data_IF_187244712757
#
_entry.id   IF_187244712757
#
_cell.length_a   1.000
_cell.length_b   1.000
_cell.length_c   1.000
_cell.angle_alpha   90.00
_cell.angle_beta   90.00
_cell.angle_gamma   90.00
#
_symmetry.space_group_name_H-M   'P 1'
#
loop_
_entity.id
_entity.type
_entity.pdbx_description
1 polymer ?
#
# COMPACT_ATOMS: atom_id res chain seq x y z
N UNK A 1 1.03 14.17 6.91
CA UNK A 1 1.57 13.15 8.03
C UNK A 1 2.94 12.32 7.22
N UNK A 2 3.60 12.63 8.14
CA UNK A 2 5.15 11.75 7.82
C UNK A 2 5.85 10.55 8.55
N UNK A 3 5.97 9.91 8.21
CA UNK A 3 6.78 8.57 8.47
C UNK A 3 8.06 8.37 8.47
N UNK A 4 9.08 8.14 9.19
CA UNK A 4 10.08 7.60 8.83
C UNK A 4 11.09 6.54 9.63
N UNK A 5 11.73 5.84 8.60
CA UNK A 5 12.94 4.44 8.75
C UNK A 5 13.98 5.19 8.42
N UNK A 6 15.06 3.89 8.15
CA UNK A 6 16.35 4.06 8.48
C UNK A 6 16.53 4.60 7.05
N UNK A 7 16.12 4.10 6.07
CA UNK A 7 16.10 4.54 4.50
C UNK A 7 14.97 4.92 3.66
N UNK A 8 13.80 5.27 4.48
CA UNK A 8 12.34 5.85 4.12
C UNK A 8 11.86 6.89 4.20
N UNK A 9 11.29 7.94 3.86
CA UNK A 9 10.29 8.49 3.91
C UNK A 9 8.94 8.24 3.65
N UNK A 10 7.95 7.56 4.59
CA UNK A 10 6.38 7.65 3.98
C UNK A 10 5.51 9.10 4.38
N UNK A 11 5.36 9.08 3.09
CA UNK A 11 4.75 10.96 3.07
C UNK A 11 2.89 10.53 2.41
N UNK A 12 2.03 11.18 3.46
CA UNK A 12 0.97 10.75 2.78
C UNK A 12 0.83 11.49 1.24
N UNK A 13 -0.12 10.74 0.90
CA UNK A 13 -0.35 11.29 -0.91
C UNK A 13 -0.87 12.59 -1.14
N UNK A 14 -0.45 13.16 -1.85
CA UNK A 14 -1.13 14.62 -2.30
C UNK A 14 -1.05 14.81 -3.68
N UNK A 15 -1.98 15.42 -4.54
CA UNK A 15 -2.29 15.27 -5.89
C UNK A 15 -1.42 15.93 -6.91
N UNK A 16 -0.17 16.77 -5.98
CA UNK A 16 1.13 16.78 -6.44
C UNK A 16 1.80 15.20 -7.01
N UNK A 17 1.75 14.64 -6.17
CA UNK A 17 2.55 13.14 -6.55
C UNK A 17 1.85 12.42 -7.84
N UNK A 18 1.44 12.98 -8.61
CA UNK A 18 0.65 12.50 -10.08
C UNK A 18 1.30 11.89 -11.27
N UNK A 19 2.44 12.58 -11.02
CA UNK A 19 3.56 12.01 -12.11
C UNK A 19 4.29 10.78 -11.77
N UNK A 20 3.90 10.28 -10.03
CA UNK A 20 4.99 9.19 -9.82
C UNK A 20 3.62 8.30 -9.87
N UNK A 21 2.75 8.69 -9.17
CA UNK A 21 1.69 7.70 -9.58
C UNK A 21 1.03 7.49 -10.88
N UNK A 22 1.05 8.12 -11.85
CA UNK A 22 0.83 8.01 -13.35
C UNK A 22 1.86 6.66 -13.56
N UNK A 23 3.14 6.71 -13.22
CA UNK A 23 4.16 5.94 -13.41
C UNK A 23 3.90 4.66 -12.69
N UNK A 24 3.68 4.23 -11.61
CA UNK A 24 3.16 3.02 -10.58
C UNK A 24 2.03 2.79 -11.25
N UNK A 25 0.77 3.32 -11.73
CA UNK A 25 -0.43 2.97 -11.78
C UNK A 25 0.03 2.00 -13.51
N UNK A 26 0.60 2.26 -14.21
CA UNK A 26 0.61 1.94 -15.77
C UNK A 26 1.98 0.85 -15.50
N UNK A 27 2.73 0.67 -14.68
CA UNK A 27 3.14 -0.21 -14.14
C UNK A 27 2.88 -1.91 -14.31
N UNK A 28 3.39 -2.49 -15.30
CA UNK A 28 2.89 -4.00 -15.75
C UNK A 28 2.64 -4.70 -14.58
N UNK A 29 3.46 -4.79 -13.74
CA UNK A 29 2.89 -5.78 -12.18
C UNK A 29 2.24 -4.88 -11.29
N UNK A 30 1.85 -3.76 -11.38
CA UNK A 30 0.53 -3.19 -10.68
C UNK A 30 -0.49 -3.56 -11.28
N UNK A 31 -0.70 -3.67 -12.64
CA UNK A 31 -1.99 -3.90 -13.26
C UNK A 31 -2.12 -4.88 -13.37
N UNK A 32 -1.32 -6.12 -13.31
CA UNK A 32 -1.33 -7.34 -13.07
C UNK A 32 -1.79 -8.23 -11.46
N UNK A 33 -0.91 -7.67 -10.52
CA UNK A 33 -1.15 -7.71 -9.24
C UNK A 33 -2.38 -6.93 -8.27
N UNK A 34 -2.92 -5.79 -8.71
CA UNK A 34 -3.52 -5.21 -8.08
C UNK A 34 -4.83 -4.82 -9.18
N UNK A 35 -4.64 -3.49 -9.91
CA UNK A 35 -5.77 -3.27 -11.16
C UNK A 35 -4.95 -2.68 -12.28
N UNK A 36 -5.40 -2.62 -13.52
CA UNK A 36 -5.87 -1.42 -14.01
C UNK A 36 -6.84 -0.30 -14.01
N UNK A 37 -5.90 1.38 -13.41
CA UNK A 37 -6.69 2.41 -13.11
C UNK A 37 -7.01 3.14 -14.39
N UNK A 38 -6.53 2.69 -15.59
CA UNK A 38 -6.84 2.98 -16.63
C UNK A 38 -6.71 4.57 -17.01
N UNK A 39 -5.58 5.33 -16.23
CA UNK A 39 -5.53 6.57 -16.52
C UNK A 39 -4.31 6.53 -16.97
N UNK A 40 -4.45 7.39 -18.62
CA UNK A 40 -3.90 7.65 -19.62
C UNK A 40 -2.89 8.80 -19.49
N UNK A 41 -2.81 9.50 -18.97
CA UNK A 41 -1.94 10.82 -18.38
C UNK A 41 -1.50 11.05 -17.15
N UNK A 42 -0.85 12.15 -16.76
CA UNK A 42 -0.34 12.91 -15.80
C UNK A 42 -1.64 13.31 -15.53
N UNK A 43 -2.29 14.44 -15.94
CA UNK A 43 -3.28 15.36 -16.16
C UNK A 43 -4.53 14.39 -15.33
N UNK A 44 -4.98 13.46 -16.10
CA UNK A 44 -6.13 12.46 -15.30
C UNK A 44 -5.84 11.64 -14.20
N UNK A 45 -4.12 11.45 -14.04
CA UNK A 45 -4.20 10.84 -12.74
C UNK A 45 -4.09 11.98 -11.45
N UNK A 46 -3.62 13.06 -11.85
CA UNK A 46 -3.94 14.15 -10.69
C UNK A 46 -5.63 14.59 -10.51
N UNK A 47 -5.97 14.45 -11.31
CA UNK A 47 -7.96 14.52 -10.89
C UNK A 47 -8.26 13.30 -10.42
N UNK A 48 -8.04 12.29 -10.71
CA UNK A 48 -8.40 11.27 -9.56
C UNK A 48 -7.93 11.07 -8.87
N UNK A 49 -6.57 11.37 -8.28
CA UNK A 49 -5.89 11.58 -6.81
C UNK A 49 -7.02 12.75 -6.29
N UNK A 50 -6.87 14.11 -6.68
CA UNK A 50 -7.61 15.04 -5.97
C UNK A 50 -8.69 14.68 -5.89
N UNK A 51 -9.84 13.96 -6.81
CA UNK A 51 -11.61 14.02 -6.53
C UNK A 51 -11.87 12.53 -6.15
N UNK A 52 -10.75 11.68 -6.60
CA UNK A 52 -11.47 10.39 -6.00
C UNK A 52 -10.56 10.01 -5.04
N UNK A 53 -9.42 9.78 -5.38
CA UNK A 53 -8.71 8.63 -3.63
C UNK A 53 -8.24 9.49 -2.45
N UNK A 54 -8.35 10.20 -2.82
CA UNK A 54 -7.97 11.13 -1.25
C UNK A 54 -8.96 11.48 -0.72
N UNK A 55 -10.14 12.52 -0.99
CA UNK A 55 -11.18 12.48 -0.57
C UNK A 55 -11.96 10.83 0.34
N UNK A 56 -11.97 10.55 -0.41
CA UNK A 56 -12.23 8.66 -0.30
C UNK A 56 -11.66 7.97 0.64
N UNK A 57 -10.35 7.94 0.44
CA UNK A 57 -9.74 7.08 1.29
C UNK A 57 -8.64 7.48 2.11
N UNK A 58 -8.29 8.82 2.13
CA UNK A 58 -7.16 9.57 3.18
C UNK A 58 -8.21 10.24 4.40
N UNK A 59 -8.09 9.82 5.61
CA UNK A 59 -8.67 10.27 6.53
C UNK A 59 -8.27 9.81 8.35
N UNK A 60 -8.20 9.96 9.01
CA UNK A 60 -7.92 10.32 10.13
C UNK A 60 -6.40 8.90 11.02
N UNK A 61 -5.27 9.79 9.76
CA UNK A 61 -4.34 8.87 10.14
C UNK A 61 -4.33 7.57 8.92
N UNK A 62 -5.43 7.56 7.71
CA UNK A 62 -5.74 6.31 7.50
C UNK A 62 -4.76 7.29 5.74
N UNK A 63 -4.78 6.06 4.77
CA UNK A 63 -4.71 6.31 3.52
C UNK A 63 -3.35 5.71 3.09
N UNK A 64 -2.75 6.71 1.90
CA UNK A 64 -1.82 5.84 0.80
C UNK A 64 -0.68 7.14 1.20
N UNK A 65 0.40 6.13 1.66
CA UNK A 65 1.69 6.97 1.87
C UNK A 65 2.63 6.88 0.46
N UNK A 66 2.78 7.40 0.38
CA UNK A 66 4.43 8.30 -0.87
C UNK A 66 5.47 7.82 -0.67
N UNK A 67 6.37 6.40 -0.60
CA UNK A 67 7.80 5.80 -0.14
C UNK A 67 8.70 6.46 -0.76
N UNK A 68 9.55 7.41 -0.28
CA UNK A 68 10.65 8.12 -0.82
C UNK A 68 11.75 7.59 -0.24
N UNK A 69 12.90 7.06 -0.78
CA UNK A 69 14.05 6.63 -0.83
C UNK A 69 14.82 7.99 -0.27
N UNK A 70 15.52 7.72 1.11
CA UNK A 70 15.90 8.81 1.50
C UNK A 70 17.61 9.08 0.89
N UNK A 71 18.17 8.41 0.19
CA UNK A 71 19.60 8.71 -0.24
C UNK A 71 19.37 9.60 -1.26
N UNK A 72 18.44 9.43 -2.65
CA UNK A 72 18.53 10.12 -3.57
C UNK A 72 16.75 11.13 -3.53
N UNK A 73 16.12 10.92 -2.51
CA UNK A 73 15.06 11.77 -2.32
C UNK A 73 13.60 11.38 -3.50
N UNK A 74 13.98 10.42 -3.97
CA UNK A 74 12.76 9.84 -4.77
C UNK A 74 11.84 8.81 -4.64
N UNK A 75 10.56 9.15 -5.08
CA UNK A 75 9.35 8.36 -4.72
C UNK A 75 9.77 6.97 -5.47
N UNK A 76 9.75 5.97 -4.52
CA UNK A 76 9.86 4.23 -5.11
C UNK A 76 8.52 3.57 -5.29
N UNK A 77 7.36 4.12 -4.40
CA UNK A 77 6.46 3.04 -4.14
C UNK A 77 5.69 3.78 -3.37
N UNK A 78 4.47 2.72 -2.65
CA UNK A 78 3.70 3.28 -2.07
C UNK A 78 3.09 2.23 -1.15
N UNK A 79 2.91 2.59 0.32
CA UNK A 79 2.45 1.99 0.98
C UNK A 79 1.16 2.40 1.53
N UNK A 80 0.06 1.30 2.06
CA UNK A 80 -1.43 2.01 2.45
C UNK A 80 -1.35 1.47 3.65
N UNK A 81 -2.13 2.01 3.99
CA UNK A 81 -3.39 1.70 5.00
C UNK A 81 -4.85 2.02 5.42
N UNK A 82 -5.98 1.33 5.23
CA UNK A 82 -7.26 1.19 4.76
C UNK A 82 -8.15 0.83 5.74
N UNK A 83 -9.45 1.58 5.60
CA UNK A 83 -10.66 0.40 6.54
C UNK A 83 -11.23 0.28 5.04
N UNK A 84 -11.99 -1.11 5.35
CA UNK A 84 -12.67 -1.62 4.58
C UNK A 84 -13.74 -1.74 4.95
N UNK A 85 -15.02 -1.82 4.11
CA UNK A 85 -16.42 -1.63 4.52
C UNK A 85 -16.55 -3.68 5.24
N UNK A 86 -15.83 -4.42 4.50
CA UNK A 86 -16.21 -5.65 4.69
C UNK A 86 -15.16 -6.65 6.32
N UNK A 87 -14.56 -5.25 6.47
CA UNK A 87 -13.75 -5.96 7.65
C UNK A 87 -13.80 -5.37 8.49
N UNK A 88 -13.44 -5.58 9.99
CA UNK A 88 -13.17 -4.74 11.50
C UNK A 88 -11.70 -4.61 11.30
N UNK A 89 -11.20 -4.65 10.84
CA UNK A 89 -9.36 -4.59 11.04
C UNK A 89 -8.78 -3.32 9.63
N UNK A 90 -7.86 -3.15 9.84
CA UNK A 90 -7.43 -1.79 8.99
C UNK A 90 -6.25 -3.04 8.21
N UNK A 91 -6.21 -2.47 6.64
CA UNK A 91 -5.47 -3.40 5.73
C UNK A 91 -4.67 -2.98 5.37
N UNK A 92 -3.55 -3.46 5.26
CA UNK A 92 -2.51 -2.81 4.63
C UNK A 92 -1.89 -3.39 3.46
N UNK A 93 -1.21 -2.47 2.30
CA UNK A 93 -1.23 -2.35 1.05
C UNK A 93 0.53 -1.76 0.76
N UNK A 94 0.51 -2.44 0.16
CA UNK A 94 2.39 -1.95 -0.86
C UNK A 94 2.02 -2.00 -2.33
N UNK A 95 2.74 -1.39 -3.14
CA UNK A 95 3.15 -1.50 -4.76
C UNK A 95 4.66 -0.98 -4.51
N UNK A 96 5.35 -1.15 -5.37
CA UNK A 96 6.80 -0.51 -6.00
C UNK A 96 6.88 -0.53 -6.87
N UNK A 97 7.41 0.83 -7.66
CA UNK A 97 8.52 0.81 -9.09
C UNK A 97 9.39 -0.19 -9.17
N UNK A 98 9.98 -0.82 -10.57
CA UNK A 98 11.29 -1.84 -9.99
C UNK A 98 12.03 -1.22 -9.60
N UNK A 99 12.92 0.20 -9.52
CA UNK A 99 13.93 1.06 -9.01
C UNK A 99 13.56 0.71 -7.27
N UNK A 100 12.64 0.58 -6.96
CA UNK A 100 12.38 -0.30 -5.19
C UNK A 100 12.28 -1.57 -5.14
N UNK A 101 12.61 -2.01 -6.14
CA UNK A 101 12.14 -3.56 -5.40
C UNK A 101 13.83 -4.05 -5.64
N UNK A 102 13.46 -5.48 -4.55
CA UNK A 102 14.96 -6.30 -4.00
C UNK A 102 15.75 -6.07 -3.58
N UNK A 103 15.01 -4.64 -2.84
CA UNK A 103 16.49 -4.15 -1.63
C UNK A 103 15.73 -3.87 -0.34
N UNK A 104 14.55 -5.29 -0.03
CA UNK A 104 13.98 -4.71 1.14
C UNK A 104 13.06 -3.89 1.51
N UNK A 105 12.84 -2.80 0.56
CA UNK A 105 12.26 -1.44 0.70
C UNK A 105 10.61 -2.13 1.27
N UNK A 106 9.98 -2.41 0.44
CA UNK A 106 8.72 -2.78 0.73
C UNK A 106 8.39 -3.64 2.77
N UNK A 107 9.10 -4.24 2.92
CA UNK A 107 9.52 -4.95 4.36
C UNK A 107 9.88 -3.64 4.74
N UNK A 108 10.44 -3.10 4.81
CA UNK A 108 10.69 -1.70 5.60
C UNK A 108 9.90 -0.95 5.83
N UNK A 109 9.10 -0.50 4.68
CA UNK A 109 7.74 0.56 4.77
C UNK A 109 6.49 0.02 5.55
N UNK A 110 6.53 -1.53 5.12
CA UNK A 110 5.06 -2.02 5.86
C UNK A 110 5.57 -2.30 7.16
N UNK A 111 6.78 -2.53 8.00
CA UNK A 111 6.97 -2.63 9.17
C UNK A 111 6.93 -1.18 9.52
N UNK A 112 6.97 -0.51 9.21
CA UNK A 112 6.91 1.02 9.56
C UNK A 112 5.48 1.32 9.91
N UNK A 113 4.61 0.70 8.75
CA UNK A 113 3.32 1.38 8.95
C UNK A 113 2.42 0.20 10.09
N UNK A 114 2.86 -1.13 10.32
CA UNK A 114 2.93 -1.57 11.23
C UNK A 114 2.57 -1.42 12.35
N UNK A 115 3.94 -0.71 12.69
CA UNK A 115 4.50 -0.06 14.01
C UNK A 115 3.46 1.70 14.15
N UNK A 116 2.96 2.20 13.02
CA UNK A 116 1.98 2.97 13.13
C UNK A 116 1.43 2.83 14.22
N UNK A 117 0.59 1.46 13.37
CA UNK A 117 -0.82 0.87 13.28
C UNK A 117 -0.78 0.74 14.95
N UNK A 118 -0.13 -0.06 15.62
CA UNK A 118 0.49 -0.49 16.57
C UNK A 118 0.65 0.76 17.84
N UNK A 119 1.86 1.67 17.64
CA UNK A 119 1.98 2.80 18.20
C UNK A 119 0.95 3.58 18.81
N UNK A 120 0.41 4.00 17.07
CA UNK A 120 -0.42 5.96 17.44
C UNK A 120 -1.95 5.26 16.93
N UNK A 121 -2.30 4.19 16.27
CA UNK A 121 -3.57 3.57 16.27
C UNK A 121 -3.99 2.86 16.84
N UNK A 122 -3.31 2.47 18.18
CA UNK A 122 -3.71 1.43 19.42
C UNK A 122 -4.83 0.52 18.65
N UNK A 123 -4.19 -0.30 17.64
CA UNK A 123 -4.99 -1.53 17.17
C UNK A 123 -4.31 -2.61 17.53
N UNK A 124 -5.12 -3.55 17.73
CA UNK A 124 -4.48 -4.86 18.13
C UNK A 124 -4.44 -5.87 17.43
N UNK A 125 -4.85 -5.39 15.96
CA UNK A 125 -4.73 -6.58 14.68
C UNK A 125 -4.28 -5.95 13.44
N UNK A 126 -4.16 -5.95 12.35
CA UNK A 126 -3.50 -5.41 11.39
C UNK A 126 -4.09 -6.77 10.25
N UNK A 127 -4.74 -6.73 9.06
CA UNK A 127 -4.82 -7.03 7.82
C UNK A 127 -4.20 -7.16 6.57
N UNK A 128 -3.88 -7.81 6.07
CA UNK A 128 -3.59 -7.35 4.42
C UNK A 128 -4.30 -8.48 3.27
N UNK A 129 -4.90 -8.05 2.31
CA UNK A 129 -4.90 -9.04 1.16
C UNK A 129 -4.12 -8.75 -0.30
N UNK A 130 -3.78 -10.11 -0.38
CA UNK A 130 -3.09 -10.30 -2.07
C UNK A 130 -3.62 -11.53 -3.02
N UNK A 131 -3.80 -11.14 -4.70
CA UNK A 131 -4.00 -12.02 -5.61
C UNK A 131 -3.31 -13.34 -4.92
N UNK A 132 -4.01 -14.48 -4.95
CA UNK A 132 -3.60 -15.46 -4.65
C UNK A 132 -2.61 -16.42 -5.51
N UNK A 133 -2.78 -15.62 -6.58
CA UNK A 133 -0.85 -15.83 -7.62
C UNK A 133 0.15 -14.78 -7.37
N UNK A 134 0.03 -13.78 -6.55
CA UNK A 134 1.13 -13.29 -5.71
C UNK A 134 1.60 -13.90 -4.87
N UNK A 135 2.62 -14.73 -5.68
CA UNK A 135 3.99 -15.13 -4.85
C UNK A 135 4.61 -14.10 -3.90
N UNK A 136 5.11 -12.81 -4.63
CA UNK A 136 5.98 -12.47 -4.08
C UNK A 136 5.63 -11.73 -2.59
N UNK A 137 4.18 -10.76 -2.97
CA UNK A 137 3.18 -10.32 -2.00
C UNK A 137 3.58 -11.43 -0.79
N UNK A 138 2.86 -12.75 -1.25
CA UNK A 138 2.82 -14.02 -0.21
C UNK A 138 3.85 -13.82 1.01
N UNK A 139 5.26 -13.92 -0.14
CA UNK A 139 6.23 -14.02 1.05
C UNK A 139 6.75 -12.92 2.04
N UNK A 140 6.65 -11.38 1.47
CA UNK A 140 6.44 -10.65 2.29
C UNK A 140 5.74 -10.93 3.28
N UNK A 141 4.19 -10.84 2.99
CA UNK A 141 3.67 -10.68 4.06
C UNK A 141 4.49 -12.07 5.51
N UNK A 142 4.47 -13.05 4.73
CA UNK A 142 4.91 -14.43 5.65
C UNK A 142 5.98 -14.08 6.91
N UNK A 143 7.25 -13.26 5.77
CA UNK A 143 8.20 -12.76 6.32
C UNK A 143 7.89 -11.25 7.40
N UNK A 144 7.08 -11.05 7.33
CA UNK A 144 6.94 -9.79 8.06
C UNK A 144 6.05 -10.54 9.83
N UNK A 145 6.12 -11.77 9.72
CA UNK A 145 5.06 -12.53 10.50
C UNK A 145 3.28 -12.60 10.40
N UNK A 146 2.99 -11.99 9.07
CA UNK A 146 1.29 -12.59 9.40
C UNK A 146 1.42 -13.98 8.98
N UNK A 147 -0.17 -14.68 9.19
CA UNK A 147 -0.74 -15.72 9.24
C UNK A 147 -1.72 -15.38 8.22
N UNK A 148 -1.49 -16.48 7.35
CA UNK A 148 -2.52 -17.14 6.46
C UNK A 148 -4.06 -17.56 6.75
N UNK A 149 -4.90 -16.99 6.47
CA UNK A 149 -6.58 -17.42 6.81
C UNK A 149 -7.13 -18.04 6.26
N UNK A 150 -7.01 -17.51 4.82
CA UNK A 150 -7.81 -18.00 3.85
C UNK A 150 -7.75 -17.59 2.70
N UNK A 151 -8.98 -17.89 1.89
CA UNK A 151 -9.71 -16.63 0.68
C UNK A 151 -10.70 -16.09 1.41
N UNK A 152 -11.20 -14.98 0.76
CA UNK A 152 -12.30 -13.91 1.20
C UNK A 152 -12.09 -13.31 -0.03
N UNK A 153 -13.73 -13.05 0.11
CA UNK A 153 -14.25 -12.34 -1.38
C UNK A 153 -14.12 -10.69 -0.56
N UNK A 154 -13.45 -9.83 -1.43
CA UNK A 154 -13.37 -8.81 -0.81
C UNK A 154 -13.64 -7.86 -1.72
N UNK A 155 -13.75 -7.90 -3.21
CA UNK A 155 -13.54 -7.21 -4.08
C UNK A 155 -15.41 -8.53 -4.64
N UNK A 156 -16.06 -7.89 -4.96
CA UNK A 156 -16.96 -8.79 -5.88
C UNK A 156 -16.42 -9.34 -6.74
N UNK A 157 -16.87 -10.99 -6.49
CA UNK A 157 -16.28 -11.72 -7.44
C UNK A 157 -15.25 -12.31 -7.66
N UNK A 158 -14.53 -11.71 -7.12
CA UNK A 158 -12.50 -12.48 -6.52
C UNK A 158 -12.85 -12.67 -5.05
N UNK A 159 -12.10 -13.61 -4.82
CA UNK A 159 -11.22 -14.04 -3.82
C UNK A 159 -9.73 -13.88 -3.57
N UNK A 160 -9.58 -12.74 -2.79
CA UNK A 160 -8.10 -12.58 -2.38
C UNK A 160 -7.53 -13.84 -0.94
N UNK A 161 -6.16 -13.99 -1.04
CA UNK A 161 -5.12 -14.45 0.17
C UNK A 161 -5.62 -13.55 1.43
N UNK A 162 -6.26 -13.68 2.51
CA UNK A 162 -6.48 -12.98 3.73
C UNK A 162 -4.93 -13.59 4.83
N UNK A 163 -4.32 -12.55 4.90
CA UNK A 163 -3.79 -12.47 6.09
C UNK A 163 -3.67 -11.30 7.23
N UNK A 164 -3.52 -12.15 8.36
CA UNK A 164 -3.62 -10.81 9.52
C UNK A 164 -2.19 -11.10 10.38
N UNK A 165 -1.85 -9.94 11.14
CA UNK A 165 -1.12 -9.96 12.38
C UNK A 165 -1.57 -9.56 14.06
N UNK A 166 -1.63 -10.23 14.66
CA UNK A 166 -1.55 -9.73 16.13
C UNK A 166 -0.75 -9.28 16.74
N UNK A 167 -0.84 -7.64 16.79
CA UNK A 167 0.22 -7.39 17.37
C UNK A 167 0.50 -8.05 19.28
#
# INVERSE_FOLDING_TARGET
MILSTERLTLKMVEANDAPFYFELFNDPDFIKNINDKNLKSVEETHTFLQQKMIPNLCNDGLGFFTVYENERNIPIGVSSLLSREKTDYYDVGYAFLPIGRGKGYAFEATECIMKYTKEVLKQDKIIAFTMPQNQASKRLLTKLGFNYIGLKEIHQGNKDSLFEYIF
#
